data_IF_552957322470
#
_entry.id   IF_552957322470
#
_cell.length_a   1.000
_cell.length_b   1.000
_cell.length_c   1.000
_cell.angle_alpha   90.00
_cell.angle_beta   90.00
_cell.angle_gamma   90.00
#
_symmetry.space_group_name_H-M   'P 1'
#
loop_
_entity.id
_entity.type
_entity.pdbx_description
1 polymer ?
#
# COMPACT_ATOMS: atom_id res chain seq x y z
N UNK A 1 -24.14 -0.52 10.60
CA UNK A 1 -22.73 -0.29 10.03
C UNK A 1 -21.95 -1.57 9.39
N UNK A 2 -22.15 -2.91 10.13
CA UNK A 2 -21.17 -3.83 10.09
C UNK A 2 -21.40 -4.00 8.60
N UNK A 3 -22.90 -4.25 8.08
CA UNK A 3 -22.90 -5.17 6.54
C UNK A 3 -22.26 -4.62 5.59
N UNK A 4 -22.54 -3.04 5.84
CA UNK A 4 -21.54 -2.43 4.43
C UNK A 4 -19.96 -2.46 4.39
N UNK A 5 -19.95 -2.61 5.56
CA UNK A 5 -18.25 -2.73 5.73
C UNK A 5 -18.16 -4.75 5.22
N UNK A 6 -18.07 -5.39 5.52
CA UNK A 6 -18.53 -6.60 4.98
C UNK A 6 -18.22 -6.55 3.68
N UNK A 7 -19.42 -5.97 2.74
CA UNK A 7 -19.63 -6.09 1.51
C UNK A 7 -18.38 -5.03 1.11
N UNK A 8 -17.99 -4.06 1.33
CA UNK A 8 -16.63 -3.44 1.00
C UNK A 8 -15.51 -4.32 1.07
N UNK A 9 -15.71 -4.92 1.92
CA UNK A 9 -14.14 -6.11 2.37
C UNK A 9 -14.38 -7.18 1.44
N UNK A 10 -15.43 -7.74 0.75
CA UNK A 10 -15.80 -8.89 -0.10
C UNK A 10 -15.75 -8.59 -1.50
N UNK A 11 -16.42 -7.37 -2.01
CA UNK A 11 -16.28 -6.26 -2.99
C UNK A 11 -14.57 -6.09 -3.50
N UNK A 12 -13.68 -5.71 -2.57
CA UNK A 12 -12.32 -5.40 -2.48
C UNK A 12 -11.65 -6.14 -2.84
N UNK A 13 -11.81 -7.42 -2.04
CA UNK A 13 -11.13 -9.18 -2.33
C UNK A 13 -11.60 -9.65 -3.46
N UNK A 14 -12.69 -9.24 -3.99
CA UNK A 14 -12.51 -10.33 -5.29
C UNK A 14 -12.43 -9.19 -6.34
N UNK A 15 -12.57 -7.89 -6.49
CA UNK A 15 -12.07 -7.22 -7.38
C UNK A 15 -10.39 -7.35 -7.50
N UNK A 16 -9.99 -7.15 -6.29
CA UNK A 16 -8.05 -7.75 -6.24
C UNK A 16 -8.10 -9.20 -6.87
N UNK A 17 -8.30 -10.24 -6.51
CA UNK A 17 -8.52 -11.73 -7.18
C UNK A 17 -8.70 -11.56 -8.68
N UNK A 18 -9.69 -10.84 -9.00
CA UNK A 18 -10.08 -10.47 -10.35
C UNK A 18 -8.76 -9.49 -11.20
N UNK A 19 -8.32 -8.92 -10.80
CA UNK A 19 -6.93 -8.06 -11.68
C UNK A 19 -5.69 -9.26 -11.58
N UNK A 20 -5.60 -10.37 -10.88
CA UNK A 20 -4.78 -10.82 -11.12
C UNK A 20 -4.77 -11.80 -12.57
N UNK A 21 -6.13 -11.76 -13.07
CA UNK A 21 -6.46 -12.76 -14.51
C UNK A 21 -6.32 -11.36 -15.10
N UNK A 22 -6.67 -10.27 -14.97
CA UNK A 22 -6.16 -9.32 -16.22
C UNK A 22 -5.08 -8.69 -16.77
N UNK A 23 -3.98 -9.15 -15.41
CA UNK A 23 -1.96 -8.58 -15.13
C UNK A 23 -2.20 -9.24 -15.86
N UNK A 24 -2.21 -10.96 -16.11
CA UNK A 24 -1.59 -12.10 -16.49
C UNK A 24 -1.98 -11.71 -18.25
N UNK A 25 -2.53 -11.29 -18.78
CA UNK A 25 -3.07 -10.52 -20.28
C UNK A 25 -2.71 -9.61 -20.77
N UNK A 26 -2.16 -8.49 -19.64
CA UNK A 26 -1.72 -7.39 -20.25
C UNK A 26 -0.13 -7.10 -20.84
N UNK A 27 -0.38 -6.57 -22.09
CA UNK A 27 0.74 -5.94 -22.82
C UNK A 27 1.74 -5.27 -22.46
N UNK A 28 1.08 -4.29 -22.07
CA UNK A 28 1.55 -2.65 -22.44
C UNK A 28 2.09 -2.23 -21.00
N UNK A 29 3.15 -2.26 -20.51
CA UNK A 29 3.63 -2.02 -19.11
C UNK A 29 3.37 -0.87 -18.31
N UNK A 30 2.89 0.66 -19.13
CA UNK A 30 1.81 1.23 -18.21
C UNK A 30 0.44 0.76 -17.85
N UNK A 31 -0.07 0.15 -18.30
CA UNK A 31 -1.19 -0.78 -17.73
C UNK A 31 -0.91 -1.74 -17.07
N UNK A 32 0.18 -2.47 -17.18
CA UNK A 32 0.45 -3.43 -16.01
C UNK A 32 0.93 -2.83 -14.30
N UNK A 33 1.52 -1.81 -14.78
CA UNK A 33 2.04 -0.73 -13.26
C UNK A 33 0.74 -0.36 -12.85
N UNK A 34 -0.38 0.56 -13.49
CA UNK A 34 -1.45 1.17 -12.92
C UNK A 34 -2.39 -0.53 -12.56
N UNK A 35 -2.17 -1.47 -12.89
CA UNK A 35 -3.22 -2.38 -12.56
C UNK A 35 -2.60 -3.18 -10.93
N UNK A 36 -1.18 -3.36 -11.10
CA UNK A 36 -0.78 -3.81 -9.92
C UNK A 36 -0.88 -2.68 -8.71
N UNK A 37 -0.96 -1.57 -9.17
CA UNK A 37 -0.83 -0.33 -7.94
C UNK A 37 -2.33 -0.61 -7.46
N UNK A 38 -3.50 -0.74 -8.59
CA UNK A 38 -5.06 -1.01 -8.04
C UNK A 38 -5.21 -1.93 -7.12
N UNK A 39 -4.49 -3.26 -7.91
CA UNK A 39 -4.50 -4.58 -7.36
C UNK A 39 -3.76 -4.25 -5.42
N UNK A 40 -2.81 -3.65 -5.94
CA UNK A 40 -2.18 -3.64 -4.37
C UNK A 40 -3.03 -2.62 -3.43
N UNK A 41 -3.61 -1.79 -3.79
CA UNK A 41 -4.67 -1.03 -3.10
C UNK A 41 -5.31 -1.85 -2.21
N UNK A 42 -6.18 -2.55 -3.26
CA UNK A 42 -7.52 -3.29 -2.51
C UNK A 42 -6.97 -4.57 -2.03
N UNK A 43 -5.72 -5.38 -2.04
CA UNK A 43 -5.52 -5.91 -1.10
C UNK A 43 -4.62 -5.30 0.38
N UNK A 44 -4.39 -4.31 0.09
CA UNK A 44 -4.45 -3.45 1.72
C UNK A 44 -5.43 -3.18 2.20
N UNK A 45 -6.95 -2.39 1.80
CA UNK A 45 -7.36 -2.50 2.12
C UNK A 45 -8.48 -3.63 3.02
N UNK A 46 -8.06 -5.12 2.24
CA UNK A 46 -8.14 -5.89 2.89
C UNK A 46 -7.21 -6.62 4.36
N UNK A 47 -6.50 -6.15 4.72
CA UNK A 47 -5.28 -5.86 5.42
C UNK A 47 -4.36 -7.00 5.13
N UNK A 48 -4.37 -7.74 3.58
CA UNK A 48 -3.69 -8.35 2.85
C UNK A 48 -2.18 -7.88 2.87
N UNK A 49 -1.28 -7.69 3.52
CA UNK A 49 -0.10 -6.78 3.78
C UNK A 49 0.56 -7.47 2.79
N UNK A 50 0.71 -9.02 2.49
CA UNK A 50 2.11 -9.49 1.95
C UNK A 50 1.91 -9.43 0.41
N UNK A 51 0.77 -9.51 -0.14
CA UNK A 51 -0.35 -9.26 -1.37
C UNK A 51 -0.27 -7.94 -1.60
N UNK A 52 -0.66 -7.13 -0.79
CA UNK A 52 0.03 -5.94 -1.62
C UNK A 52 1.33 -5.38 -1.63
N UNK A 53 1.93 -5.84 -0.52
CA UNK A 53 3.33 -5.56 -0.67
C UNK A 53 4.11 -5.76 -2.33
N UNK A 54 3.90 -7.50 -2.20
CA UNK A 54 4.31 -7.75 -3.52
C UNK A 54 3.90 -7.11 -4.97
N UNK A 55 2.46 -6.67 -4.83
CA UNK A 55 2.17 -5.95 -6.37
C UNK A 55 2.70 -4.54 -6.68
N UNK A 56 3.01 -3.81 -4.97
CA UNK A 56 3.48 -2.65 -5.13
C UNK A 56 5.04 -2.77 -5.49
N UNK A 57 5.73 -3.68 -5.23
CA UNK A 57 7.04 -3.92 -5.50
C UNK A 57 7.15 -4.10 -6.95
N UNK A 58 6.21 -5.31 -7.33
CA UNK A 58 6.33 -5.19 -8.62
C UNK A 58 5.96 -4.47 -9.63
N UNK A 59 5.29 -3.46 -9.41
CA UNK A 59 5.01 -2.18 -10.09
C UNK A 59 6.52 -0.82 -10.29
N UNK A 60 6.94 -1.34 -8.82
CA UNK A 60 8.22 -0.40 -8.53
C UNK A 60 9.22 -1.02 -9.38
N UNK A 61 9.25 -2.36 -9.88
CA UNK A 61 10.24 -3.04 -10.20
C UNK A 61 9.73 -3.02 -12.34
N UNK A 62 8.88 -2.83 -12.56
CA UNK A 62 8.44 -2.15 -13.95
C UNK A 62 8.88 -0.61 -13.99
N UNK A 63 9.50 -0.26 -13.42
CA UNK A 63 9.52 1.18 -13.33
C UNK A 63 8.72 2.55 -13.21
N UNK A 64 7.66 1.65 -12.34
CA UNK A 64 7.61 3.28 -10.92
C UNK A 64 7.65 3.75 -10.22
N UNK A 65 7.54 4.96 -10.52
CA UNK A 65 8.44 6.66 -9.58
C UNK A 65 7.50 7.64 -9.26
N UNK A 66 6.14 6.78 -8.68
CA UNK A 66 5.32 7.44 -8.33
C UNK A 66 4.65 7.66 -6.89
N UNK A 67 4.03 8.80 -6.60
CA UNK A 67 3.73 9.01 -5.10
C UNK A 67 2.73 7.91 -4.50
N UNK A 68 1.70 7.30 -5.95
CA UNK A 68 0.73 6.25 -5.27
C UNK A 68 2.03 5.06 -5.06
N UNK A 69 2.73 4.39 -6.04
CA UNK A 69 3.33 3.49 -5.47
C UNK A 69 4.61 3.09 -4.84
N UNK A 70 5.01 4.46 -4.07
CA UNK A 70 5.54 4.37 -2.63
C UNK A 70 4.39 4.40 -1.79
N UNK A 71 3.22 5.14 -1.82
CA UNK A 71 1.99 5.14 -0.56
C UNK A 71 1.99 3.79 -0.10
N UNK A 72 1.43 3.19 -1.45
CA UNK A 72 0.87 1.60 -1.37
C UNK A 72 2.13 0.39 -0.94
N UNK A 73 3.31 0.57 -1.10
CA UNK A 73 4.31 -0.19 -0.69
C UNK A 73 4.49 0.04 0.77
N UNK A 74 4.48 1.50 1.09
CA UNK A 74 4.82 2.08 2.47
C UNK A 74 3.47 1.74 3.43
N UNK A 75 2.67 1.62 2.58
CA UNK A 75 1.10 0.96 3.66
C UNK A 75 1.24 -0.84 3.52
N UNK A 76 1.56 -1.40 2.81
CA UNK A 76 1.38 -2.75 2.90
C UNK A 76 2.71 -3.18 3.76
N UNK A 77 3.86 -2.56 3.97
CA UNK A 77 5.00 -2.30 4.80
C UNK A 77 4.77 -2.59 6.16
N UNK A 78 3.96 -1.33 6.59
CA UNK A 78 2.91 -1.18 7.95
C UNK A 78 2.45 -2.23 8.27
N UNK A 79 1.56 -2.59 7.52
CA UNK A 79 0.04 -4.00 7.59
C UNK A 79 0.98 -5.00 7.84
N UNK A 80 2.33 -5.51 7.50
CA UNK A 80 3.21 -6.33 7.55
C UNK A 80 4.28 -6.34 9.18
N UNK A 81 4.08 -4.83 9.83
CA UNK A 81 4.92 -4.60 10.76
C UNK A 81 6.09 -4.21 10.99
N UNK A 82 6.88 -4.00 9.39
CA UNK A 82 7.87 -3.65 8.53
C UNK A 82 7.99 -1.96 8.52
N UNK A 83 7.92 -1.22 9.74
CA UNK A 83 7.79 -0.24 10.48
C UNK A 83 8.86 0.93 9.70
N UNK A 84 10.17 0.41 9.90
CA UNK A 84 11.20 1.80 9.43
C UNK A 84 11.12 1.72 7.66
N UNK A 85 11.02 0.38 7.37
CA UNK A 85 10.82 0.33 5.77
C UNK A 85 9.10 0.99 5.50
N UNK A 86 8.55 1.26 5.99
CA UNK A 86 6.91 1.36 5.93
C UNK A 86 7.59 2.99 5.66
N UNK A 87 8.40 3.39 6.70
CA UNK A 87 8.63 5.04 7.29
C UNK A 87 9.32 5.99 5.92
N UNK A 88 10.36 4.96 5.22
CA UNK A 88 11.38 5.17 4.58
C UNK A 88 10.56 5.54 2.92
N UNK A 89 9.30 4.71 2.86
CA UNK A 89 8.41 4.84 1.67
C UNK A 89 7.67 6.24 2.13
N UNK A 90 7.18 6.16 2.75
CA UNK A 90 6.21 7.45 3.64
C UNK A 90 7.00 8.86 3.03
N UNK A 91 8.21 8.68 3.78
CA UNK A 91 9.61 9.78 3.16
C UNK A 91 9.67 9.95 1.49
N UNK A 92 10.17 8.68 1.00
CA UNK A 92 9.64 9.03 -0.08
C UNK A 92 8.01 9.79 -1.00
N UNK A 93 7.02 9.45 -0.51
CA UNK A 93 5.87 9.77 -0.55
C UNK A 93 5.79 11.91 -0.60
N UNK A 94 6.43 11.66 0.64
CA UNK A 94 6.56 13.28 1.02
C UNK A 94 7.92 14.36 -0.06
N UNK A 95 8.65 13.47 -0.39
CA UNK A 95 9.87 14.08 -0.90
C UNK A 95 9.18 14.52 -2.73
N UNK A 96 8.26 13.32 -3.09
CA UNK A 96 7.33 13.74 -4.47
C UNK A 96 6.19 14.74 -4.61
N UNK A 97 5.87 14.69 -3.52
CA UNK A 97 5.00 15.28 -2.80
C UNK A 97 4.95 15.53 -1.08
N UNK A 98 4.97 16.86 -1.12
CA UNK A 98 5.35 17.10 0.29
C UNK A 98 4.06 18.08 0.57
N UNK A 99 3.02 17.98 0.29
CA UNK A 99 1.69 18.30 0.50
C UNK A 99 0.50 17.55 0.73
N UNK A 100 1.27 15.76 0.32
CA UNK A 100 0.48 14.82 0.51
C UNK A 100 0.06 14.46 2.14
N UNK A 101 -1.20 14.67 2.78
CA UNK A 101 -1.63 14.91 3.86
C UNK A 101 -1.84 13.05 4.27
N UNK A 102 -2.19 12.27 3.66
CA UNK A 102 -2.00 10.72 3.61
C UNK A 102 -0.88 10.21 4.03
N UNK A 103 0.04 10.52 3.35
CA UNK A 103 1.77 9.94 3.83
C UNK A 103 2.04 10.36 5.10
N UNK A 104 1.85 12.05 5.46
CA UNK A 104 1.99 13.07 7.04
C UNK A 104 1.49 11.94 7.81
N UNK A 105 0.39 11.78 7.75
CA UNK A 105 -0.52 11.40 8.66
C UNK A 105 0.05 9.50 8.78
N UNK A 106 0.53 8.87 7.87
CA UNK A 106 0.54 7.43 7.58
C UNK A 106 2.03 7.48 8.51
N UNK A 107 3.74 8.26 8.08
CA UNK A 107 4.83 8.59 9.12
C UNK A 107 4.39 8.74 10.26
N UNK A 108 3.64 9.92 10.74
CA UNK A 108 3.21 10.26 12.43
C UNK A 108 2.93 9.16 13.09
N UNK A 109 1.71 8.34 12.64
CA UNK A 109 1.67 7.19 13.18
C UNK A 109 2.51 5.84 13.53
N UNK A 110 3.54 5.67 11.99
CA UNK A 110 4.60 4.78 12.44
C UNK A 110 5.63 5.43 13.55
N UNK A 111 6.04 6.88 13.29
CA UNK A 111 7.11 7.38 14.35
C UNK A 111 6.58 7.11 15.78
N UNK A 112 5.44 7.35 15.45
CA UNK A 112 4.70 6.95 17.31
C UNK A 112 4.74 5.57 17.28
N UNK A 113 4.51 4.63 16.70
CA UNK A 113 4.78 3.31 16.85
C UNK A 113 6.08 2.88 17.44
N UNK A 114 7.11 3.43 16.67
CA UNK A 114 8.55 2.82 17.03
C UNK A 114 9.07 3.52 18.07
N UNK A 115 8.34 4.47 18.42
CA UNK A 115 8.39 5.09 19.72
C UNK A 115 8.61 3.99 20.76
N UNK A 116 9.82 4.14 21.66
CA UNK A 116 10.03 3.26 23.11
C UNK A 116 9.14 3.49 23.79
N UNK A 117 7.74 2.66 24.59
CA UNK A 117 6.51 2.37 25.28
C UNK A 117 7.97 3.38 26.58
N UNK A 118 7.32 4.33 27.29
CA UNK A 118 7.61 5.03 28.02
C UNK A 118 7.59 3.93 29.05
N UNK A 119 8.84 3.17 29.90
CA UNK A 119 8.35 1.89 30.95
C UNK A 119 7.93 2.90 32.48
N UNK A 120 6.44 2.83 32.93
CA UNK A 120 6.17 3.15 33.94
C UNK A 120 6.85 3.05 35.35
N UNK A 121 7.56 4.43 35.55
CA UNK A 121 8.47 4.11 36.51
C UNK A 121 7.92 3.51 38.10
#
# INVERSE_FOLDING_TARGET
MKARFLNSLGFNRTGAEMLGGVLARSPHVTDRIRLLEEQSFLWAECEHGEEAFQNADAALALGSNSVRTHYLRGRALALLGRLEEARNEMDQVLTLDPTNAEAQRGRNMIDAALRPKASPR
#
